data_IF_737381243728
#
_entry.id   IF_737381243728
#
_cell.length_a   1.000
_cell.length_b   1.000
_cell.length_c   1.000
_cell.angle_alpha   90.00
_cell.angle_beta   90.00
_cell.angle_gamma   90.00
#
_symmetry.space_group_name_H-M   'P 1'
#
loop_
_entity.id
_entity.type
_entity.pdbx_description
1 polymer ?
#
# COMPACT_ATOMS: atom_id res chain seq x y z
N UNK A 1 -10.44 -14.94 13.34
CA UNK A 1 -9.32 -15.60 12.45
C UNK A 1 -9.49 -14.62 11.16
N UNK A 2 -8.63 -13.77 11.00
CA UNK A 2 -9.18 -13.06 9.48
C UNK A 2 -8.47 -13.36 8.31
N UNK A 3 -9.27 -13.41 7.30
CA UNK A 3 -9.56 -14.52 6.18
C UNK A 3 -8.19 -14.14 5.06
N UNK A 4 -7.27 -12.98 5.55
CA UNK A 4 -6.08 -12.60 5.13
C UNK A 4 -5.00 -13.33 4.94
N UNK A 5 -5.58 -14.19 5.90
CA UNK A 5 -3.95 -14.98 6.23
C UNK A 5 -4.08 -16.07 5.09
N UNK A 6 -4.87 -16.22 4.52
CA UNK A 6 -5.08 -17.31 3.05
C UNK A 6 -4.70 -16.33 1.49
N UNK A 7 -4.95 -14.94 2.13
CA UNK A 7 -4.39 -14.63 0.87
C UNK A 7 -3.35 -14.53 -0.21
N UNK A 8 -3.18 -14.51 -1.40
CA UNK A 8 -2.22 -14.87 -1.89
C UNK A 8 -0.94 -13.06 -2.33
N UNK A 9 -2.33 -11.93 -2.28
CA UNK A 9 -1.70 -10.81 -2.57
C UNK A 9 -2.67 -10.13 -1.65
N UNK A 10 -2.28 -9.47 -0.94
CA UNK A 10 -2.95 -8.65 0.06
C UNK A 10 -2.89 -6.66 -0.19
N UNK A 11 -4.29 -6.33 -0.17
CA UNK A 11 -4.11 -4.97 -0.52
C UNK A 11 -4.59 -4.14 0.97
N UNK A 12 -3.62 -3.25 1.72
CA UNK A 12 -4.15 -2.73 2.73
C UNK A 12 -4.36 -1.61 2.04
N UNK A 13 -6.26 -0.99 2.57
CA UNK A 13 -6.12 0.51 2.21
C UNK A 13 -7.35 0.69 2.91
N UNK A 14 -6.93 1.01 4.77
CA UNK A 14 -8.33 0.70 5.52
C UNK A 14 -7.65 2.32 6.28
N UNK A 15 -6.42 2.63 6.17
CA UNK A 15 -6.28 4.00 6.67
C UNK A 15 -5.87 4.14 8.46
N UNK A 16 -5.61 2.93 9.00
CA UNK A 16 -5.66 2.81 10.29
C UNK A 16 -3.72 2.01 10.53
N UNK A 17 -3.03 3.33 11.30
CA UNK A 17 -1.83 2.58 11.37
C UNK A 17 -1.96 1.48 11.81
N UNK A 18 -0.67 0.70 11.18
CA UNK A 18 -0.46 -0.88 11.66
C UNK A 18 -1.21 -1.63 11.10
N UNK A 19 -2.70 -1.46 11.18
CA UNK A 19 -3.82 -2.65 11.77
C UNK A 19 -3.27 -3.85 11.00
N UNK A 20 -3.09 -4.05 9.96
CA UNK A 20 -2.38 -5.19 9.14
C UNK A 20 -0.92 -5.98 9.94
N UNK A 21 -1.44 -7.05 10.86
CA UNK A 21 -0.19 -7.48 11.23
C UNK A 21 0.70 -8.75 10.86
N UNK A 22 1.78 -9.34 11.12
CA UNK A 22 2.28 -10.27 10.97
C UNK A 22 1.49 -11.51 10.85
N UNK A 23 0.64 -11.92 11.84
CA UNK A 23 -0.29 -12.85 11.88
C UNK A 23 -1.40 -13.33 10.74
N UNK A 24 -1.85 -11.84 9.82
CA UNK A 24 -2.80 -11.61 9.55
C UNK A 24 -2.02 -11.63 7.44
N UNK A 25 -1.19 -12.31 7.83
CA UNK A 25 -0.01 -12.03 6.03
C UNK A 25 0.52 -13.66 5.98
N UNK A 26 -0.18 -14.56 5.05
CA UNK A 26 0.43 -15.87 4.43
C UNK A 26 2.00 -15.31 4.38
N UNK A 27 2.78 -16.74 4.71
CA UNK A 27 3.90 -16.64 4.15
C UNK A 27 4.42 -16.53 2.95
N UNK A 28 4.64 -15.55 2.36
CA UNK A 28 5.01 -15.30 1.04
C UNK A 28 4.29 -14.95 0.14
N UNK A 29 3.12 -14.16 0.59
CA UNK A 29 2.46 -13.57 0.25
C UNK A 29 2.88 -11.91 -0.36
N UNK A 30 2.20 -11.85 -1.69
CA UNK A 30 2.59 -10.11 -1.93
C UNK A 30 1.63 -9.19 -0.95
N UNK A 31 2.53 -8.32 -0.49
CA UNK A 31 1.14 -7.58 0.35
C UNK A 31 1.47 -5.43 0.07
N UNK A 32 0.24 -5.04 -0.31
CA UNK A 32 0.55 -3.71 -1.05
C UNK A 32 -0.13 -2.88 -0.52
N UNK A 33 0.39 -1.78 0.24
CA UNK A 33 -0.12 -1.03 1.20
C UNK A 33 -0.29 -0.19 0.64
N UNK A 34 -1.40 0.65 0.68
CA UNK A 34 -1.56 1.62 0.41
C UNK A 34 -2.51 3.12 1.16
N UNK A 35 -1.98 2.44 2.47
CA UNK A 35 -2.40 3.62 3.20
C UNK A 35 -1.47 4.11 3.75
N UNK A 36 -1.70 5.94 4.25
CA UNK A 36 -1.17 6.37 4.53
C UNK A 36 -1.80 7.21 5.93
N UNK A 37 -0.97 7.59 6.79
CA UNK A 37 -1.24 7.85 7.86
C UNK A 37 -0.20 8.86 8.65
N UNK A 38 -0.51 9.92 9.35
CA UNK A 38 0.82 10.61 10.13
C UNK A 38 0.30 10.17 11.67
N UNK A 39 1.82 9.91 12.00
CA UNK A 39 1.91 9.38 13.42
C UNK A 39 3.10 10.45 14.08
N UNK A 40 2.65 11.06 15.27
CA UNK A 40 3.34 11.77 16.13
C UNK A 40 4.34 11.08 16.35
N UNK A 41 6.14 11.84 15.54
CA UNK A 41 6.83 11.34 16.06
C UNK A 41 8.05 12.17 16.40
N UNK A 42 8.69 12.51 17.43
CA UNK A 42 9.07 13.46 18.40
C UNK A 42 10.32 13.71 18.02
N UNK A 43 11.14 12.39 17.58
CA UNK A 43 12.21 12.14 17.61
C UNK A 43 12.46 12.16 15.86
N UNK A 44 11.43 12.66 15.11
CA UNK A 44 11.86 12.61 13.35
C UNK A 44 12.23 14.45 13.58
N UNK A 45 12.96 15.00 12.34
CA UNK A 45 13.21 16.39 12.21
C UNK A 45 11.60 17.00 12.29
N UNK A 46 11.01 16.66 11.41
CA UNK A 46 9.39 16.88 11.04
C UNK A 46 8.60 17.06 12.15
N UNK A 47 8.86 16.20 13.21
CA UNK A 47 7.69 16.46 14.38
C UNK A 47 6.98 15.12 14.18
N UNK A 48 6.64 14.38 12.44
CA UNK A 48 5.52 13.39 12.74
C UNK A 48 6.01 12.09 11.70
N UNK A 49 5.80 11.22 11.50
CA UNK A 49 6.05 10.15 10.25
C UNK A 49 5.06 9.52 9.71
N UNK A 50 4.96 9.29 8.53
CA UNK A 50 4.00 8.56 7.85
C UNK A 50 4.34 7.34 7.76
N UNK A 51 3.27 6.30 7.83
CA UNK A 51 3.43 5.25 7.95
C UNK A 51 2.07 4.85 7.32
N UNK A 52 2.61 3.35 7.42
CA UNK A 52 1.41 2.53 6.00
C UNK A 52 0.15 1.80 6.95
N UNK A 53 -0.79 0.68 6.62
CA UNK A 53 -1.75 0.21 6.86
C UNK A 53 -1.20 -1.00 7.85
N UNK A 54 0.51 -1.68 7.16
CA UNK A 54 1.04 -2.66 7.70
C UNK A 54 1.84 -2.27 8.92
N UNK A 55 2.45 -3.62 9.52
CA UNK A 55 3.67 -3.35 10.42
C UNK A 55 4.49 -3.52 9.51
N UNK A 56 4.75 -2.72 9.29
CA UNK A 56 6.07 -3.06 8.12
C UNK A 56 7.55 -3.80 8.63
N UNK A 57 8.25 -3.44 9.67
CA UNK A 57 9.10 -4.52 9.75
C UNK A 57 8.73 -6.21 10.20
N UNK A 58 7.39 -6.39 11.36
CA UNK A 58 7.30 -7.52 11.29
C UNK A 58 6.76 -8.44 9.92
N UNK A 59 6.05 -7.64 9.49
CA UNK A 59 6.02 -8.23 7.89
C UNK A 59 7.03 -9.04 6.97
N UNK A 60 7.82 -7.95 7.18
CA UNK A 60 9.05 -8.09 5.80
C UNK A 60 9.47 -9.18 5.85
N UNK A 61 10.06 -10.01 6.90
CA UNK A 61 10.59 -11.43 6.70
C UNK A 61 9.82 -12.54 6.25
N UNK A 62 8.27 -12.35 6.45
CA UNK A 62 7.52 -13.09 6.12
C UNK A 62 7.01 -12.90 4.45
N UNK A 63 6.88 -11.85 4.05
CA UNK A 63 5.91 -11.50 2.79
C UNK A 63 6.90 -11.96 2.06
N UNK A 64 6.59 -12.18 0.86
CA UNK A 64 7.57 -12.57 -0.62
C UNK A 64 7.88 -11.43 -1.74
N UNK A 65 6.87 -10.49 -0.92
CA UNK A 65 7.15 -9.10 -1.54
C UNK A 65 5.69 -8.40 -0.76
N UNK A 66 6.37 -6.37 -0.40
CA UNK A 66 5.80 -6.12 0.26
C UNK A 66 5.99 -4.24 -0.32
N UNK A 67 5.15 -3.56 -0.60
CA UNK A 67 5.61 -2.37 -1.02
C UNK A 67 6.27 -1.16 -0.15
N UNK A 68 7.08 -0.38 0.46
CA UNK A 68 7.71 0.28 0.65
C UNK A 68 6.42 1.56 1.27
N UNK A 69 7.15 1.82 2.25
CA UNK A 69 6.30 3.29 2.25
C UNK A 69 7.59 3.96 3.52
N UNK A 70 7.49 5.32 2.76
CA UNK A 70 6.58 6.19 1.69
C UNK A 70 7.18 5.63 0.50
N UNK A 71 6.68 6.40 -0.41
CA UNK A 71 7.00 6.13 -2.11
C UNK A 71 6.64 5.13 -2.57
N UNK A 72 6.14 4.24 -2.93
CA UNK A 72 5.73 3.18 -3.85
C UNK A 72 4.27 2.91 -4.48
N UNK A 73 2.82 3.18 -3.53
CA UNK A 73 1.70 3.27 -4.31
C UNK A 73 1.28 4.72 -4.91
N UNK A 74 1.63 5.59 -3.78
CA UNK A 74 1.16 7.21 -3.93
C UNK A 74 1.63 7.72 -5.05
N UNK A 75 2.95 7.37 -6.17
CA UNK A 75 3.34 7.51 -7.07
C UNK A 75 3.10 7.35 -8.20
N UNK A 76 2.84 5.81 -8.15
CA UNK A 76 2.43 4.99 -8.96
C UNK A 76 0.85 4.98 -9.56
N UNK A 77 0.12 5.22 -8.23
CA UNK A 77 -1.26 5.84 -8.44
C UNK A 77 -1.52 7.09 -9.28
N UNK A 78 -0.60 8.17 -9.31
CA UNK A 78 -0.64 9.17 -10.11
C UNK A 78 -0.32 8.66 -11.67
N UNK A 79 1.00 7.82 -11.48
CA UNK A 79 1.18 7.61 -12.58
C UNK A 79 0.25 6.25 -13.81
N UNK A 80 -0.49 5.98 -13.08
CA UNK A 80 -1.50 5.25 -13.74
C UNK A 80 -3.06 5.70 -13.67
N UNK A 81 -3.44 6.73 -13.43
CA UNK A 81 -4.04 7.86 -13.56
C UNK A 81 -3.76 8.55 -14.92
N UNK A 82 -2.77 9.06 -15.08
CA UNK A 82 -2.64 9.84 -16.62
C UNK A 82 -2.35 8.55 -17.36
N UNK A 83 -2.37 7.35 -16.89
CA UNK A 83 -2.19 6.64 -18.50
C UNK A 83 -3.34 6.14 -18.76
N UNK A 84 -4.48 5.79 -17.65
CA UNK A 84 -5.70 5.73 -17.81
C UNK A 84 -6.40 6.54 -18.33
N UNK A 85 -6.23 7.78 -18.37
CA UNK A 85 -6.57 9.48 -19.09
C UNK A 85 -6.43 8.97 -20.30
N UNK A 86 -4.98 8.98 -20.58
CA UNK A 86 -4.48 8.93 -22.04
C UNK A 86 -5.46 7.74 -22.99
N UNK A 87 -5.70 6.90 -22.23
CA UNK A 87 -6.44 5.26 -22.99
C UNK A 87 -8.11 5.72 -23.02
N UNK A 88 -8.24 6.50 -22.15
CA UNK A 88 -9.85 6.75 -22.17
C UNK A 88 -9.59 7.75 -23.07
N UNK A 89 -8.96 8.59 -23.33
CA UNK A 89 -8.78 10.06 -24.27
C UNK A 89 -8.64 8.99 -25.96
N UNK A 90 -7.90 8.41 -25.77
CA UNK A 90 -7.97 7.93 -27.20
C UNK A 90 -9.11 6.70 -27.84
N UNK A 91 -9.70 6.38 -26.67
CA UNK A 91 -10.85 5.78 -26.94
C UNK A 91 -12.12 6.22 -27.46
N UNK A 92 -12.34 7.94 -26.44
CA UNK A 92 -13.26 8.78 -27.25
C UNK A 92 -12.69 9.21 -28.51
N UNK A 93 -11.68 9.10 -29.06
CA UNK A 93 -11.16 10.17 -30.64
C UNK A 93 -11.82 8.33 -31.33
N UNK A 94 -11.63 7.45 -30.97
CA UNK A 94 -12.10 6.47 -31.72
C UNK A 94 -13.29 6.15 -32.43
N UNK A 95 -14.16 6.60 -31.40
CA UNK A 95 -15.79 6.75 -31.22
C UNK A 95 -16.41 7.38 -32.02
N UNK A 96 -15.24 8.53 -32.49
CA UNK A 96 -16.27 9.66 -33.23
C UNK A 96 -16.06 9.21 -35.04
#
# INVERSE_FOLDING_TARGET
MCSSDLADILVAAAGSPRLVKADWVKPGAIVIDVGITRVDAPDDPKGYKIVGDTDFDAIVPIAGAITPMPGSVGPMTIAMLMRNTLIAANRSACNI
#
